data_IF_937887968431
#
_entry.id   IF_937887968431
#
_cell.length_a   1.000
_cell.length_b   1.000
_cell.length_c   1.000
_cell.angle_alpha   90.00
_cell.angle_beta   90.00
_cell.angle_gamma   90.00
#
_symmetry.space_group_name_H-M   'P 1'
#
loop_
_entity.id
_entity.type
_entity.pdbx_description
1 polymer ?
#
# COMPACT_ATOMS: atom_id res chain seq x y z
N UNK A 1 -19.15 -1.35 18.09
CA UNK A 1 -19.24 -1.38 16.73
C UNK A 1 -19.38 -0.20 15.74
N UNK A 2 -20.88 0.30 16.15
CA UNK A 2 -20.90 1.35 15.19
C UNK A 2 -20.56 2.87 15.35
N UNK A 3 -20.49 2.94 16.83
CA UNK A 3 -19.16 3.94 16.65
C UNK A 3 -17.86 3.97 16.08
N UNK A 4 -17.19 2.98 16.19
CA UNK A 4 -16.07 1.88 15.77
C UNK A 4 -16.14 2.73 14.30
N UNK A 5 -17.30 2.37 13.50
CA UNK A 5 -17.37 2.16 12.17
C UNK A 5 -17.26 3.55 11.71
N UNK A 6 -18.53 4.18 12.38
CA UNK A 6 -18.57 5.93 12.31
C UNK A 6 -17.32 6.31 11.98
N UNK A 7 -16.32 6.67 13.46
CA UNK A 7 -15.41 7.34 13.24
C UNK A 7 -14.03 6.63 12.66
N UNK A 8 -14.29 5.40 12.15
CA UNK A 8 -12.94 4.61 11.40
C UNK A 8 -11.90 4.00 12.79
N UNK A 9 -12.45 4.14 13.41
CA UNK A 9 -11.14 4.21 15.14
C UNK A 9 -10.77 2.48 14.75
N UNK A 10 -10.00 1.98 14.07
CA UNK A 10 -9.37 0.74 13.69
C UNK A 10 -8.72 0.21 14.96
N UNK A 11 -7.84 1.07 15.86
CA UNK A 11 -7.29 0.44 17.35
C UNK A 11 -8.27 0.52 18.30
N UNK A 12 -9.77 0.74 18.20
CA UNK A 12 -10.52 0.05 18.92
C UNK A 12 -11.66 -0.81 18.12
N UNK A 13 -10.93 -1.16 16.89
CA UNK A 13 -11.64 -2.87 16.56
C UNK A 13 -10.73 -3.62 17.24
N UNK A 14 -9.18 -3.31 16.96
CA UNK A 14 -8.09 -4.03 17.27
C UNK A 14 -8.43 -4.65 19.13
N UNK A 15 -8.78 -3.49 19.75
CA UNK A 15 -8.97 -4.03 21.19
C UNK A 15 -10.07 -5.27 21.14
N UNK A 16 -11.18 -4.86 20.22
CA UNK A 16 -12.13 -5.88 20.13
C UNK A 16 -11.67 -7.03 20.18
N UNK A 17 -10.80 -7.25 18.70
CA UNK A 17 -10.70 -8.75 18.14
C UNK A 17 -9.61 -9.29 19.18
N UNK A 18 -8.88 -8.73 20.09
CA UNK A 18 -8.40 -9.28 20.71
C UNK A 18 -8.71 -10.04 21.78
N UNK A 19 -10.08 -9.46 22.63
CA UNK A 19 -10.74 -9.59 23.20
C UNK A 19 -11.38 -11.16 22.83
N UNK A 20 -11.82 -11.10 21.41
CA UNK A 20 -12.40 -12.14 21.31
C UNK A 20 -12.81 -11.60 19.32
N UNK A 21 -11.88 -12.69 18.68
CA UNK A 21 -12.25 -12.10 16.72
C UNK A 21 -13.56 -12.73 16.32
N UNK A 22 -13.67 -14.00 17.31
CA UNK A 22 -15.21 -14.80 16.94
C UNK A 22 -16.35 -13.63 17.06
N UNK A 23 -16.47 -13.09 18.09
CA UNK A 23 -17.29 -12.12 18.40
C UNK A 23 -17.26 -10.90 17.78
N UNK A 24 -16.27 -10.32 17.19
CA UNK A 24 -16.09 -9.00 16.75
C UNK A 24 -16.53 -9.78 15.00
N UNK A 25 -15.77 -10.44 14.84
CA UNK A 25 -16.45 -10.89 13.13
C UNK A 25 -17.93 -11.39 13.00
N UNK A 26 -18.15 -11.81 13.77
CA UNK A 26 -19.72 -12.42 13.87
C UNK A 26 -20.76 -10.53 13.50
N UNK A 27 -20.27 -9.76 14.63
CA UNK A 27 -20.99 -8.78 14.97
C UNK A 27 -20.99 -8.12 13.18
N UNK A 28 -19.71 -7.97 12.94
CA UNK A 28 -19.71 -7.08 11.41
C UNK A 28 -20.41 -7.90 10.13
N UNK A 29 -20.29 -9.80 10.14
CA UNK A 29 -20.81 -10.09 9.23
C UNK A 29 -22.35 -9.76 9.06
N UNK A 30 -23.07 -9.85 10.65
CA UNK A 30 -24.16 -9.79 10.56
C UNK A 30 -24.13 -8.00 10.46
N UNK A 31 -23.83 -7.14 10.45
CA UNK A 31 -23.99 -5.88 9.90
C UNK A 31 -23.77 -5.47 8.42
N UNK A 32 -22.85 -6.36 7.41
CA UNK A 32 -22.79 -6.14 6.19
C UNK A 32 -24.25 -7.35 5.51
N UNK A 33 -24.69 -7.43 6.34
CA UNK A 33 -26.20 -8.00 5.73
C UNK A 33 -26.97 -7.17 5.14
N UNK A 34 -26.81 -5.90 5.31
CA UNK A 34 -27.84 -4.92 5.59
C UNK A 34 -26.85 -3.72 4.50
N UNK A 35 -26.89 -3.56 3.17
CA UNK A 35 -26.41 -2.54 2.40
C UNK A 35 -27.29 -1.04 2.30
N UNK A 36 -26.86 -0.59 3.38
CA UNK A 36 -27.18 0.76 3.79
C UNK A 36 -26.06 1.97 3.58
N UNK A 37 -25.62 2.27 2.89
CA UNK A 37 -24.23 3.36 2.28
C UNK A 37 -23.40 3.02 3.01
N UNK A 38 -23.22 4.23 3.75
CA UNK A 38 -21.41 4.20 4.42
C UNK A 38 -21.28 3.18 5.21
N UNK A 39 -22.07 3.01 6.15
CA UNK A 39 -22.01 1.96 7.67
C UNK A 39 -21.83 0.47 7.02
N UNK A 40 -22.58 0.11 6.00
CA UNK A 40 -22.28 -0.60 5.31
C UNK A 40 -21.04 -1.41 4.73
N UNK A 41 -20.01 -0.16 4.18
CA UNK A 41 -18.95 -0.66 3.77
C UNK A 41 -18.09 -0.13 4.49
N UNK A 42 -18.09 0.65 5.85
CA UNK A 42 -17.21 0.71 6.70
C UNK A 42 -16.70 -0.97 7.79
N UNK A 43 -18.26 -1.11 7.32
CA UNK A 43 -18.46 -2.58 7.95
C UNK A 43 -17.50 -3.32 7.03
N UNK A 44 -17.66 -3.52 5.61
CA UNK A 44 -16.82 -4.74 5.07
C UNK A 44 -15.59 -4.05 5.03
N UNK A 45 -14.92 -2.91 5.37
CA UNK A 45 -13.55 -2.22 5.35
C UNK A 45 -13.20 -3.22 6.68
N UNK A 46 -13.53 -2.72 7.85
CA UNK A 46 -13.63 -3.35 8.91
C UNK A 46 -13.59 -4.90 9.50
N UNK A 47 -14.25 -5.54 8.33
CA UNK A 47 -14.20 -7.00 8.61
C UNK A 47 -12.87 -7.81 8.01
N UNK A 48 -12.33 -6.89 6.97
CA UNK A 48 -10.62 -7.00 6.29
C UNK A 48 -9.62 -6.60 7.58
N UNK A 49 -9.90 -5.77 7.98
CA UNK A 49 -8.76 -5.37 9.08
C UNK A 49 -9.08 -5.91 10.15
N UNK A 50 -10.22 -6.72 10.38
CA UNK A 50 -10.73 -7.82 11.68
C UNK A 50 -10.34 -8.89 11.69
N UNK A 51 -10.08 -9.37 10.34
CA UNK A 51 -9.55 -10.78 9.52
C UNK A 51 -8.13 -10.84 9.53
N UNK A 52 -7.06 -9.93 9.33
CA UNK A 52 -6.10 -9.45 9.28
C UNK A 52 -5.62 -9.69 10.73
N UNK A 53 -6.55 -9.02 11.97
CA UNK A 53 -5.84 -9.17 13.23
C UNK A 53 -6.15 -10.69 13.68
N UNK A 54 -7.33 -11.04 13.15
CA UNK A 54 -7.73 -12.66 13.88
C UNK A 54 -6.60 -13.83 13.25
N UNK A 55 -6.14 -13.27 11.86
CA UNK A 55 -5.48 -14.33 11.24
C UNK A 55 -3.81 -14.43 12.04
N UNK A 56 -3.72 -13.09 12.96
CA UNK A 56 -2.23 -13.31 13.76
C UNK A 56 -2.75 -13.75 15.03
N UNK A 57 -3.65 -14.59 15.17
CA UNK A 57 -3.96 -14.90 16.71
C UNK A 57 -4.15 -16.35 16.39
N UNK A 58 -5.04 -16.70 15.21
CA UNK A 58 -5.20 -18.04 14.96
C UNK A 58 -5.03 -18.22 12.95
N UNK A 59 -3.59 -18.98 12.64
CA UNK A 59 -3.89 -19.15 11.49
C UNK A 59 -4.49 -20.24 10.65
N UNK A 60 -4.52 -19.83 9.55
CA UNK A 60 -5.97 -19.98 8.74
C UNK A 60 -7.60 -19.65 9.13
N UNK A 61 -7.36 -18.36 9.50
CA UNK A 61 -8.68 -18.16 9.69
C UNK A 61 -9.62 -17.28 8.70
N UNK A 62 -8.66 -16.75 8.18
CA UNK A 62 -9.14 -15.99 7.22
C UNK A 62 -9.79 -16.82 5.88
N UNK A 63 -8.32 -17.50 6.04
CA UNK A 63 -8.83 -18.73 4.99
C UNK A 63 -10.02 -19.42 5.04
N UNK A 64 -10.40 -20.29 6.08
CA UNK A 64 -12.35 -20.06 6.77
C UNK A 64 -12.94 -19.45 6.61
N UNK A 65 -12.69 -17.98 6.78
CA UNK A 65 -13.77 -16.73 6.87
C UNK A 65 -14.29 -17.14 5.04
N UNK A 66 -13.31 -16.79 4.80
CA UNK A 66 -13.61 -16.58 2.75
C UNK A 66 -14.13 -18.22 2.34
N UNK A 67 -13.76 -19.15 2.90
CA UNK A 67 -14.61 -20.82 2.56
C UNK A 67 -16.37 -20.62 2.98
N UNK A 68 -16.65 -19.66 4.02
CA UNK A 68 -17.69 -19.95 4.56
C UNK A 68 -18.42 -18.63 3.65
N UNK A 69 -18.44 -17.67 3.37
CA UNK A 69 -18.84 -17.13 2.25
C UNK A 69 -18.92 -17.27 0.90
N UNK A 70 -17.35 -18.14 0.25
CA UNK A 70 -18.23 -19.09 -0.67
C UNK A 70 -19.68 -19.90 -0.66
N UNK A 71 -19.52 -21.19 0.75
CA UNK A 71 -20.12 -21.94 0.76
C UNK A 71 -21.69 -21.01 0.92
N UNK A 72 -22.01 -20.23 1.61
CA UNK A 72 -23.06 -19.07 1.56
C UNK A 72 -23.76 -19.01 0.21
N UNK A 73 -22.56 -18.55 -0.86
CA UNK A 73 -23.23 -18.29 -2.01
C UNK A 73 -23.99 -19.86 -3.06
N UNK A 74 -23.44 -20.82 -2.25
CA UNK A 74 -24.43 -21.75 -3.15
C UNK A 74 -25.68 -21.85 -2.88
N UNK A 75 -26.70 -22.48 -3.79
CA UNK A 75 -28.15 -22.40 -3.73
C UNK A 75 -28.46 -23.52 -2.89
N UNK A 76 -27.58 -24.38 -2.63
CA UNK A 76 -27.71 -25.56 -1.13
C UNK A 76 -27.75 -24.90 0.42
N UNK A 77 -27.00 -23.81 0.34
CA UNK A 77 -27.43 -23.16 1.80
C UNK A 77 -28.78 -22.12 1.87
N UNK A 78 -29.34 -21.79 1.30
CA UNK A 78 -30.53 -21.73 1.86
C UNK A 78 -30.23 -20.15 2.11
N UNK A 79 -29.38 -19.41 1.66
CA UNK A 79 -28.85 -18.27 1.95
C UNK A 79 -28.71 -17.28 0.56
N UNK A 80 -29.43 -16.36 0.76
CA UNK A 80 -29.45 -15.21 -0.05
C UNK A 80 -27.96 -14.46 -0.10
N UNK A 81 -27.21 -14.74 -0.38
CA UNK A 81 -24.99 -14.55 -0.34
C UNK A 81 -25.24 -13.08 -0.60
N UNK A 82 -26.63 -11.94 -0.70
CA UNK A 82 -26.22 -10.61 -0.85
C UNK A 82 -25.04 -10.15 0.01
N UNK A 83 -24.17 -9.25 -1.00
CA UNK A 83 -22.65 -8.79 -0.48
C UNK A 83 -21.54 -9.82 -0.09
N UNK A 84 -22.01 -10.66 -0.21
CA UNK A 84 -20.76 -11.41 -0.23
C UNK A 84 -19.43 -11.63 -1.19
N UNK A 85 -19.58 -10.66 -2.24
CA UNK A 85 -18.21 -10.52 -2.67
C UNK A 85 -17.20 -9.25 -2.58
N UNK A 86 -18.45 -7.99 -1.93
CA UNK A 86 -17.43 -7.17 -1.09
C UNK A 86 -16.62 -7.74 -0.04
N UNK A 87 -17.51 -8.55 0.67
CA UNK A 87 -16.36 -8.89 2.14
C UNK A 87 -15.59 -10.21 1.74
N UNK A 88 -15.63 -10.72 0.63
CA UNK A 88 -14.54 -11.87 0.46
C UNK A 88 -13.37 -10.90 -0.16
N UNK A 89 -13.93 -10.07 -1.11
CA UNK A 89 -12.43 -8.66 -1.76
C UNK A 89 -11.96 -8.11 -0.18
N UNK A 90 -12.87 -8.05 0.59
CA UNK A 90 -12.20 -7.12 1.53
C UNK A 90 -11.25 -7.96 2.43
N UNK A 91 -11.30 -9.11 2.82
CA UNK A 91 -10.67 -10.10 3.41
C UNK A 91 -9.97 -10.65 2.69
N UNK A 92 -9.91 -11.01 1.81
CA UNK A 92 -8.84 -11.01 0.54
C UNK A 92 -7.43 -10.23 0.71
N UNK A 93 -7.75 -8.79 0.68
CA UNK A 93 -7.73 -7.31 0.48
C UNK A 93 -6.35 -7.30 1.99
N UNK A 94 -6.66 -7.84 2.76
CA UNK A 94 -6.41 -7.39 3.81
C UNK A 94 -5.60 -8.71 4.29
N UNK A 95 -5.79 -9.94 3.59
CA UNK A 95 -4.69 -11.42 3.86
C UNK A 95 -4.23 -11.77 2.55
N UNK A 96 -4.15 -11.09 1.33
CA UNK A 96 -3.21 -11.14 0.40
C UNK A 96 -2.38 -12.84 0.22
N UNK A 97 -1.06 -12.77 1.10
CA UNK A 97 -0.41 -14.07 1.49
C UNK A 97 -1.18 -15.10 1.53
N UNK A 98 -2.75 -15.10 2.66
CA UNK A 98 -3.05 -16.64 2.76
C UNK A 98 -4.39 -16.36 2.14
N UNK A 99 -4.81 -15.51 1.31
CA UNK A 99 -6.05 -15.61 0.52
C UNK A 99 -5.96 -15.26 -0.61
N UNK A 100 -4.92 -14.82 -1.22
CA UNK A 100 -4.82 -14.65 -2.42
C UNK A 100 -4.95 -15.80 -3.43
N UNK A 101 -4.78 -16.85 -3.39
CA UNK A 101 -5.17 -18.11 -4.18
C UNK A 101 -6.91 -18.53 -4.34
N UNK A 102 -7.61 -17.62 -3.95
CA UNK A 102 -8.80 -17.02 -4.07
C UNK A 102 -9.30 -16.41 -5.26
N UNK A 103 -8.04 -15.96 -6.03
CA UNK A 103 -8.25 -14.75 -6.82
C UNK A 103 -9.22 -15.10 -8.19
N UNK A 104 -8.86 -16.30 -8.62
CA UNK A 104 -10.24 -16.91 -10.11
C UNK A 104 -11.51 -17.32 -9.23
N UNK A 105 -12.02 -17.65 -8.13
CA UNK A 105 -12.73 -18.00 -7.58
C UNK A 105 -13.73 -16.30 -7.20
N UNK A 106 -12.99 -15.68 -6.69
CA UNK A 106 -13.92 -14.27 -6.28
C UNK A 106 -14.02 -13.87 -7.87
N UNK A 107 -13.28 -13.70 -8.77
CA UNK A 107 -13.29 -12.90 -10.01
C UNK A 107 -14.65 -13.82 -10.93
N UNK A 108 -14.61 -15.46 -10.78
CA UNK A 108 -16.02 -16.07 -11.16
C UNK A 108 -16.99 -15.35 -11.07
N UNK A 109 -16.95 -14.10 -9.87
CA UNK A 109 -18.41 -13.82 -9.41
C UNK A 109 -18.52 -12.81 -10.41
N UNK A 110 -17.85 -12.51 -11.41
CA UNK A 110 -18.09 -10.89 -12.15
C UNK A 110 -19.54 -12.06 -13.50
N UNK A 111 -19.60 -13.08 -13.21
CA UNK A 111 -20.78 -14.09 -13.93
C UNK A 111 -21.98 -13.64 -13.33
N UNK A 112 -22.00 -13.32 -12.15
CA UNK A 112 -23.54 -12.54 -11.29
C UNK A 112 -23.52 -11.32 -11.35
N UNK A 113 -24.62 -10.95 -11.78
CA UNK A 113 -24.67 -8.91 -12.19
C UNK A 113 -24.91 -9.00 -11.12
N UNK A 114 -25.90 -9.44 -10.32
CA UNK A 114 -25.73 -8.98 -8.75
C UNK A 114 -24.81 -8.82 -8.05
N UNK A 115 -23.29 -9.28 -8.17
CA UNK A 115 -22.03 -9.74 -7.14
C UNK A 115 -20.67 -8.75 -8.09
N UNK A 116 -21.03 -8.29 -9.36
CA UNK A 116 -20.30 -7.19 -10.38
C UNK A 116 -19.29 -6.42 -9.38
N UNK A 117 -20.48 -5.43 -8.76
CA UNK A 117 -19.83 -4.36 -8.49
C UNK A 117 -18.36 -4.55 -7.06
N UNK A 118 -19.55 -5.32 -6.55
CA UNK A 118 -18.67 -6.09 -5.10
C UNK A 118 -17.58 -6.58 -5.64
N UNK A 119 -17.21 -7.44 -6.67
CA UNK A 119 -16.35 -8.03 -7.27
C UNK A 119 -14.70 -7.46 -7.54
N UNK A 120 -15.92 -6.69 -8.34
CA UNK A 120 -14.57 -5.19 -9.09
C UNK A 120 -13.76 -4.26 -7.63
N UNK A 121 -15.23 -4.44 -7.29
CA UNK A 121 -14.20 -3.27 -5.62
C UNK A 121 -13.02 -4.04 -5.12
N UNK A 122 -13.62 -5.56 -4.78
CA UNK A 122 -12.22 -6.57 -4.19
C UNK A 122 -11.24 -6.57 -5.36
N UNK A 123 -11.36 -6.65 -6.43
CA UNK A 123 -10.56 -6.58 -7.51
C UNK A 123 -9.58 -5.56 -7.22
N UNK A 124 -10.15 -4.30 -7.06
CA UNK A 124 -9.61 -2.69 -7.16
C UNK A 124 -9.18 -2.81 -5.73
N UNK A 125 -9.09 -3.06 -4.32
CA UNK A 125 -8.11 -3.30 -3.26
C UNK A 125 -7.27 -4.35 -3.35
N UNK A 126 -7.26 -5.31 -3.91
CA UNK A 126 -6.27 -6.29 -3.90
C UNK A 126 -5.51 -6.04 -5.14
N UNK A 127 -5.38 -5.00 -6.52
CA UNK A 127 -4.80 -4.52 -6.97
C UNK A 127 -3.74 -3.25 -6.19
N UNK A 128 -4.12 -2.52 -5.87
CA UNK A 128 -3.39 -1.87 -4.20
C UNK A 128 -2.26 -2.56 -3.59
N UNK A 129 -2.79 -3.73 -2.72
CA UNK A 129 -2.40 -4.62 -1.94
C UNK A 129 -1.62 -5.57 -2.25
N UNK A 130 -1.65 -6.41 -3.43
CA UNK A 130 -1.32 -7.45 -4.11
C UNK A 130 -1.32 -7.75 -5.52
N UNK A 131 -1.25 -6.42 -5.88
CA UNK A 131 -1.11 -6.87 -7.95
C UNK A 131 -0.56 -8.02 -8.24
N UNK A 132 0.33 -8.86 -7.86
CA UNK A 132 0.35 -10.04 -8.13
C UNK A 132 -0.66 -11.42 -8.17
N UNK A 133 -1.81 -11.08 -7.27
CA UNK A 133 -2.90 -11.81 -6.91
C UNK A 133 -3.65 -11.65 -8.70
N UNK A 134 -4.06 -9.92 -8.84
CA UNK A 134 -4.74 -9.72 -9.65
C UNK A 134 -4.67 -10.09 -11.30
N UNK A 135 -3.26 -9.68 -11.30
CA UNK A 135 -2.47 -9.56 -12.92
C UNK A 135 -2.73 -10.89 -13.52
N UNK A 136 -3.10 -12.39 -13.20
CA UNK A 136 -3.51 -13.35 -14.21
C UNK A 136 -5.15 -13.16 -14.43
N UNK A 137 -6.00 -12.17 -14.20
CA UNK A 137 -7.20 -11.72 -13.97
C UNK A 137 -7.54 -10.74 -15.03
N UNK A 138 -6.43 -10.23 -16.00
CA UNK A 138 -6.97 -9.41 -17.16
C UNK A 138 -8.28 -9.13 -17.75
N UNK A 139 -8.12 -10.83 -18.13
CA UNK A 139 -9.24 -11.37 -19.24
C UNK A 139 -10.55 -10.95 -18.56
N UNK A 140 -11.03 -11.12 -17.19
CA UNK A 140 -12.24 -11.52 -16.10
C UNK A 140 -12.47 -10.06 -16.08
N UNK A 141 -11.41 -9.22 -15.84
CA UNK A 141 -11.91 -7.16 -15.84
C UNK A 141 -12.11 -6.60 -16.67
N UNK A 142 -11.22 -7.46 -18.04
CA UNK A 142 -11.27 -6.19 -19.55
C UNK A 142 -12.85 -6.11 -19.87
N UNK A 143 -13.65 -7.09 -19.98
CA UNK A 143 -15.08 -7.00 -20.23
C UNK A 143 -16.44 -5.77 -19.71
N UNK A 144 -15.39 -5.24 -18.53
CA UNK A 144 -16.06 -4.09 -17.69
C UNK A 144 -15.20 -2.54 -18.21
N UNK A 145 -14.44 -2.77 -19.38
CA UNK A 145 -14.20 -1.50 -19.33
C UNK A 145 -15.08 -0.63 -20.28
N UNK A 146 -16.14 -1.58 -20.69
CA UNK A 146 -17.50 -1.04 -21.28
C UNK A 146 -18.95 -1.62 -21.13
N UNK A 147 -18.71 -1.39 -19.50
CA UNK A 147 -19.80 -1.93 -18.70
C UNK A 147 -20.66 -0.85 -18.95
N UNK A 148 -22.49 -1.08 -18.97
CA UNK A 148 -23.37 0.27 -18.96
C UNK A 148 -23.44 0.89 -17.91
N UNK A 149 -23.49 0.30 -16.93
CA UNK A 149 -22.74 0.83 -15.29
C UNK A 149 -21.62 1.55 -15.01
N UNK A 150 -21.75 2.56 -14.67
CA UNK A 150 -21.08 3.85 -14.90
C UNK A 150 -19.70 3.18 -13.42
N UNK A 151 -20.71 3.06 -12.12
CA UNK A 151 -19.15 2.03 -11.58
C UNK A 151 -18.94 1.68 -11.35
N UNK A 152 -19.27 -0.37 -12.47
CA UNK A 152 -18.63 -1.10 -12.94
C UNK A 152 -17.25 -0.62 -13.88
N UNK A 153 -17.85 0.38 -14.74
CA UNK A 153 -17.04 0.60 -15.63
C UNK A 153 -15.34 1.72 -14.72
N UNK A 154 -15.97 2.67 -13.81
CA UNK A 154 -15.06 3.28 -13.44
C UNK A 154 -14.25 2.60 -12.65
N UNK A 155 -14.77 1.36 -12.35
CA UNK A 155 -13.80 0.42 -10.82
C UNK A 155 -12.78 -0.05 -11.81
N UNK A 156 -13.07 -0.97 -13.09
CA UNK A 156 -12.49 -1.19 -13.92
C UNK A 156 -11.55 -0.63 -14.66
N UNK A 157 -11.80 0.29 -15.14
CA UNK A 157 -11.02 1.15 -15.17
C UNK A 157 -9.48 2.04 -14.29
N UNK A 158 -10.26 2.04 -13.17
CA UNK A 158 -8.95 2.35 -12.23
C UNK A 158 -8.46 0.94 -11.98
N UNK A 159 -8.79 -0.14 -11.77
CA UNK A 159 -7.92 -0.99 -11.99
C UNK A 159 -6.84 -1.52 -13.11
N UNK A 160 -7.43 -0.94 -14.27
CA UNK A 160 -6.40 -0.88 -15.54
C UNK A 160 -5.31 -0.31 -15.29
N UNK A 161 -5.57 1.41 -14.72
CA UNK A 161 -4.84 2.26 -14.14
C UNK A 161 -3.58 1.15 -13.23
N UNK A 162 -4.35 1.21 -12.42
CA UNK A 162 -3.00 0.84 -11.39
C UNK A 162 -2.44 -0.80 -11.46
N UNK A 163 -3.22 -1.52 -12.30
CA UNK A 163 -2.33 -2.60 -12.86
C UNK A 163 -1.44 -2.22 -13.68
N UNK A 164 -1.96 -1.48 -14.84
CA UNK A 164 -0.30 -0.58 -16.01
C UNK A 164 0.41 0.17 -15.16
N UNK A 165 0.43 0.89 -13.81
CA UNK A 165 1.40 1.34 -13.19
C UNK A 165 2.17 0.67 -12.39
N UNK A 166 1.70 -1.16 -12.45
CA UNK A 166 2.49 -2.15 -11.90
C UNK A 166 3.93 -2.65 -12.70
N UNK A 167 5.03 -2.63 -12.32
CA UNK A 167 6.03 -3.08 -13.37
C UNK A 167 6.03 -4.12 -13.71
N UNK A 168 5.12 -5.29 -12.43
CA UNK A 168 5.18 -6.83 -12.91
C UNK A 168 4.38 -7.02 -13.55
N UNK A 169 3.25 -6.00 -14.00
CA UNK A 169 1.78 -6.78 -14.66
C UNK A 169 1.59 -5.80 -15.93
N UNK A 170 2.49 -4.50 -16.05
CA UNK A 170 1.97 -3.49 -17.57
C UNK A 170 2.12 -4.10 -18.62
N UNK A 171 2.63 -5.11 -19.09
CA UNK A 171 2.73 -5.80 -20.59
C UNK A 171 1.29 -6.37 -20.71
N UNK A 172 1.02 -6.79 -20.00
CA UNK A 172 -0.42 -7.82 -19.55
C UNK A 172 -2.17 -6.75 -20.08
N UNK A 173 -1.60 -5.17 -19.37
CA UNK A 173 -2.66 -4.35 -18.99
C UNK A 173 -2.74 -3.31 -19.64
N UNK A 174 -3.05 -3.72 -21.08
CA UNK A 174 -3.29 -2.71 -22.23
C UNK A 174 -4.66 -2.82 -22.81
N UNK A 175 -4.71 -1.19 -22.80
CA UNK A 175 -6.55 -0.73 -23.39
C UNK A 175 -6.52 -0.91 -24.95
N UNK A 176 -7.38 -1.70 -25.74
CA UNK A 176 -7.34 -1.15 -27.13
C UNK A 176 -7.13 0.36 -27.82
N UNK A 177 -6.63 0.74 -28.54
CA UNK A 177 -6.44 2.26 -28.95
C UNK A 177 -7.75 3.00 -28.90
N UNK A 178 -8.80 2.66 -29.69
CA UNK A 178 -10.00 2.81 -29.76
C UNK A 178 -10.64 2.93 -28.53
N UNK A 179 -10.93 1.99 -27.73
CA UNK A 179 -11.54 1.82 -26.53
C UNK A 179 -10.68 2.79 -25.92
N UNK A 180 -9.39 3.17 -25.69
CA UNK A 180 -8.74 3.82 -24.95
C UNK A 180 -9.17 5.37 -25.63
N UNK A 181 -9.23 5.47 -26.28
CA UNK A 181 -10.00 7.24 -27.02
C UNK A 181 -10.96 7.52 -26.55
N UNK A 182 -11.98 6.55 -26.56
CA UNK A 182 -13.83 6.59 -25.64
C UNK A 182 -13.49 7.26 -24.78
N UNK A 183 -12.74 5.99 -23.45
CA UNK A 183 -12.35 6.19 -21.95
C UNK A 183 -11.85 7.51 -22.08
N UNK A 184 -10.96 7.96 -22.56
CA UNK A 184 -10.59 9.35 -21.89
C UNK A 184 -11.26 10.82 -22.03
N UNK A 185 -12.23 10.42 -23.21
CA UNK A 185 -13.31 11.36 -23.08
C UNK A 185 -14.67 11.20 -22.28
N UNK A 186 -14.77 9.89 -21.52
CA UNK A 186 -15.93 9.46 -20.59
C UNK A 186 -15.97 10.17 -19.40
N UNK A 187 -16.62 11.59 -19.31
CA UNK A 187 -16.81 12.19 -17.98
C UNK A 187 -18.32 12.16 -17.51
N UNK A 188 -18.78 10.01 -17.22
CA UNK A 188 -19.83 9.69 -16.45
C UNK A 188 -19.37 10.00 -15.59
N UNK A 189 -19.53 10.22 -13.94
CA UNK A 189 -19.54 10.26 -13.08
C UNK A 189 -19.39 9.09 -12.17
N UNK A 190 -18.60 8.39 -11.81
CA UNK A 190 -18.46 6.59 -10.94
C UNK A 190 -18.65 7.25 -9.52
N UNK A 191 -19.31 6.86 -8.61
CA UNK A 191 -19.34 6.75 -7.29
C UNK A 191 -19.05 5.50 -6.76
N UNK A 192 -17.60 5.77 -6.19
CA UNK A 192 -16.25 4.71 -5.99
C UNK A 192 -16.34 4.95 -4.18
N UNK A 193 -16.71 3.71 -3.27
CA UNK A 193 -16.53 3.60 -2.28
C UNK A 193 -14.74 3.87 -1.90
N UNK A 194 -14.18 4.42 -0.96
CA UNK A 194 -13.10 4.11 -0.67
C UNK A 194 -12.53 4.73 0.58
N UNK A 195 -12.59 3.93 1.71
CA UNK A 195 -11.67 4.02 3.09
C UNK A 195 -12.31 5.29 3.47
N UNK A 196 -13.28 4.81 3.88
CA UNK A 196 -14.82 5.30 4.54
C UNK A 196 -15.87 6.61 3.90
N UNK A 197 -15.60 6.90 2.37
CA UNK A 197 -16.38 7.71 2.02
C UNK A 197 -16.39 7.56 0.56
N UNK A 198 -17.38 8.35 0.11
CA UNK A 198 -17.47 7.74 -1.58
C UNK A 198 -17.03 8.77 -2.09
N UNK A 199 -16.08 8.63 -3.07
CA UNK A 199 -15.69 9.79 -4.22
C UNK A 199 -16.31 9.56 -5.23
N UNK A 200 -16.37 10.95 -6.03
CA UNK A 200 -16.47 10.89 -7.44
C UNK A 200 -15.94 11.43 -8.07
N UNK A 201 -15.63 10.05 -9.49
CA UNK A 201 -14.44 11.03 -10.63
C UNK A 201 -15.55 10.61 -11.60
N UNK A 202 -15.12 11.76 -12.56
CA UNK A 202 -15.49 11.23 -13.87
C UNK A 202 -14.41 9.94 -14.32
N UNK A 203 -15.04 9.18 -15.33
CA UNK A 203 -14.20 8.01 -15.52
C UNK A 203 -12.82 7.83 -16.35
N UNK A 204 -12.74 9.35 -16.73
CA UNK A 204 -11.18 9.55 -17.95
C UNK A 204 -10.63 9.99 -16.92
N UNK A 205 -10.67 10.28 -15.67
CA UNK A 205 -10.19 10.75 -14.94
C UNK A 205 -9.19 9.49 -13.79
N UNK A 206 -9.59 8.57 -13.98
CA UNK A 206 -9.25 6.94 -12.98
C UNK A 206 -8.30 6.89 -14.59
N UNK A 207 -8.49 7.20 -15.34
CA UNK A 207 -7.00 6.72 -16.09
C UNK A 207 -5.91 7.08 -15.80
N UNK A 208 -4.77 6.56 -15.60
CA UNK A 208 -3.66 7.20 -14.59
C UNK A 208 -3.80 7.71 -13.54
N UNK A 209 -4.63 7.65 -12.58
CA UNK A 209 -5.08 7.72 -11.32
C UNK A 209 -4.06 6.85 -10.69
N UNK A 210 -2.79 7.00 -9.73
CA UNK A 210 -2.34 6.26 -9.09
C UNK A 210 -2.76 6.38 -7.67
N UNK A 211 -2.11 5.69 -6.23
CA UNK A 211 -2.31 5.58 -5.31
C UNK A 211 -1.28 5.38 -4.31
N UNK A 212 -1.24 6.40 -3.63
CA UNK A 212 -0.34 6.23 -2.94
C UNK A 212 -0.71 6.04 -0.88
N UNK A 213 -0.60 4.94 -0.50
CA UNK A 213 -1.11 4.41 0.29
C UNK A 213 0.34 4.47 1.59
N UNK A 214 -0.68 4.80 2.78
CA UNK A 214 0.33 5.50 3.84
C UNK A 214 0.03 4.70 5.16
N UNK A 215 1.00 4.20 5.88
CA UNK A 215 0.94 3.53 7.10
C UNK A 215 2.20 4.25 8.53
N UNK A 216 1.67 4.25 9.23
CA UNK A 216 2.89 4.30 10.20
C UNK A 216 2.71 3.48 11.30
N UNK A 217 3.62 3.09 11.83
CA UNK A 217 3.66 1.99 13.09
C UNK A 217 5.30 2.70 13.93
N UNK A 218 5.06 3.20 15.70
CA UNK A 218 6.00 2.68 16.65
C UNK A 218 6.69 1.31 16.65
N UNK A 219 8.01 1.67 16.17
CA UNK A 219 9.02 0.55 16.42
C UNK A 219 9.77 0.62 17.69
N UNK A 220 10.12 -0.18 18.88
CA UNK A 220 10.53 -0.01 19.95
C UNK A 220 12.13 -0.86 19.90
N UNK A 221 12.91 0.08 20.22
CA UNK A 221 14.51 -0.59 20.39
C UNK A 221 14.86 0.03 21.25
N UNK A 222 14.97 -1.16 22.40
CA UNK A 222 15.85 -0.75 24.13
C UNK A 222 15.35 0.42 24.47
N UNK A 223 15.98 1.86 24.35
CA UNK A 223 15.90 2.54 24.93
C UNK A 223 15.26 4.02 24.03
N UNK A 224 14.67 3.52 22.74
CA UNK A 224 14.33 4.49 21.94
C UNK A 224 13.13 3.98 21.29
N UNK A 225 12.19 4.72 21.02
CA UNK A 225 11.33 4.45 20.28
C UNK A 225 11.26 4.89 18.88
N UNK A 226 11.23 4.49 17.60
CA UNK A 226 11.05 4.94 16.15
C UNK A 226 10.18 5.10 15.63
N UNK A 227 9.60 6.49 15.27
CA UNK A 227 8.16 6.48 14.74
C UNK A 227 8.66 6.17 13.24
N UNK A 228 7.99 5.69 12.63
CA UNK A 228 8.08 5.26 11.31
C UNK A 228 6.74 4.75 10.06
N UNK A 229 6.99 5.89 9.68
CA UNK A 229 5.68 6.30 8.55
C UNK A 229 6.25 5.38 6.97
N UNK A 230 5.98 4.76 6.57
CA UNK A 230 5.84 4.37 5.04
C UNK A 230 4.93 4.51 4.35
N UNK A 231 5.22 4.49 2.37
CA UNK A 231 4.31 5.45 1.84
C UNK A 231 4.64 3.86 0.27
N UNK A 232 3.65 3.63 -0.03
CA UNK A 232 4.18 2.71 -1.58
C UNK A 232 2.83 2.89 -2.53
N UNK A 233 3.26 3.00 -3.85
CA UNK A 233 3.20 3.46 -5.05
C UNK A 233 2.29 1.70 -5.49
N UNK A 234 1.74 2.08 -6.47
CA UNK A 234 1.74 0.46 -7.54
C UNK A 234 2.97 0.22 -7.78
N UNK A 235 4.11 1.16 -8.02
CA UNK A 235 5.44 0.77 -8.27
C UNK A 235 6.47 0.12 -7.76
N UNK A 236 6.26 0.96 -6.09
CA UNK A 236 6.71 0.57 -4.71
C UNK A 236 6.80 1.35 -4.01
N UNK A 237 7.70 0.86 -2.96
CA UNK A 237 8.12 2.31 -2.03
C UNK A 237 8.69 3.47 -2.20
N UNK A 238 8.04 4.32 -1.89
CA UNK A 238 8.10 6.16 -2.24
C UNK A 238 8.25 6.37 -1.21
N UNK A 239 8.21 6.42 -0.12
CA UNK A 239 8.29 7.48 0.95
C UNK A 239 8.49 6.36 2.34
N UNK A 240 9.58 6.82 3.00
CA UNK A 240 10.35 6.23 4.51
C UNK A 240 10.02 7.62 4.96
N UNK A 241 9.69 8.02 6.42
CA UNK A 241 9.48 9.40 7.21
C UNK A 241 9.79 8.49 8.83
N UNK A 242 10.72 9.44 9.22
CA UNK A 242 11.18 8.91 11.01
C UNK A 242 10.35 10.36 11.86
N UNK A 243 9.62 10.89 11.34
CA UNK A 243 8.99 11.83 12.08
C UNK A 243 7.55 11.20 12.81
N UNK A 244 7.10 11.99 13.34
CA UNK A 244 5.73 11.70 14.40
C UNK A 244 4.48 11.95 12.94
N UNK A 245 3.63 10.78 12.77
CA UNK A 245 2.65 10.53 11.92
C UNK A 245 2.14 11.33 11.31
N UNK A 246 1.34 12.73 12.06
CA UNK A 246 0.93 13.61 11.21
C UNK A 246 2.26 14.65 10.65
N UNK A 247 3.41 14.60 11.18
CA UNK A 247 3.77 15.83 10.16
C UNK A 247 4.23 14.90 9.25
N UNK A 248 4.30 13.13 9.27
CA UNK A 248 4.78 12.59 7.90
C UNK A 248 4.05 12.44 6.60
N UNK A 249 2.57 12.28 7.59
CA UNK A 249 1.53 12.19 6.32
C UNK A 249 1.35 13.95 5.58
N UNK A 250 1.48 15.01 6.28
CA UNK A 250 1.71 16.16 6.18
C UNK A 250 2.41 16.74 4.48
N UNK A 251 4.07 16.03 4.61
CA UNK A 251 4.84 16.08 4.48
C UNK A 251 4.84 14.79 2.71
N UNK A 252 4.30 14.06 3.34
CA UNK A 252 3.97 13.03 1.86
C UNK A 252 2.82 13.72 1.24
N UNK A 253 1.97 14.26 1.69
CA UNK A 253 1.21 14.82 1.07
C UNK A 253 1.92 15.87 -0.20
N UNK A 254 2.40 16.70 0.37
CA UNK A 254 2.99 17.76 -0.20
C UNK A 254 4.21 17.20 -1.40
N UNK A 255 5.12 15.99 -0.93
CA UNK A 255 5.18 15.34 -1.50
C UNK A 255 4.78 14.78 -2.83
N UNK A 256 3.62 14.26 -2.84
CA UNK A 256 2.85 13.50 -3.84
C UNK A 256 2.04 14.21 -4.93
N UNK A 257 1.45 15.55 -4.03
CA UNK A 257 1.18 16.40 -5.05
C UNK A 257 2.58 17.28 -6.23
N UNK A 258 3.42 17.55 -6.09
CA UNK A 258 4.71 18.14 -6.58
C UNK A 258 4.89 16.60 -7.42
N UNK A 259 5.06 15.45 -6.93
CA UNK A 259 6.13 14.20 -7.52
C UNK A 259 4.76 13.21 -8.50
N UNK A 260 3.85 13.18 -8.30
CA UNK A 260 2.65 12.10 -8.83
C UNK A 260 1.31 13.34 -9.02
N UNK A 261 1.28 14.28 -9.38
CA UNK A 261 0.23 15.00 -9.14
C UNK A 261 -1.09 14.25 -9.93
N UNK A 262 -2.05 14.32 -9.34
CA UNK A 262 -3.61 13.55 -9.58
C UNK A 262 -3.82 12.64 -8.87
N UNK A 263 -2.91 11.62 -8.10
CA UNK A 263 -2.51 10.73 -7.52
C UNK A 263 -3.30 10.92 -5.57
N UNK A 264 -4.08 9.89 -5.62
CA UNK A 264 -4.64 9.94 -4.04
C UNK A 264 -3.46 9.51 -2.79
N UNK A 265 -3.55 10.36 -2.00
CA UNK A 265 -2.80 9.81 -0.97
C UNK A 265 -3.84 9.42 0.14
N UNK A 266 -3.58 7.87 0.72
CA UNK A 266 -4.11 7.24 1.61
C UNK A 266 -3.69 6.51 2.74
N UNK A 267 -4.51 6.86 3.91
CA UNK A 267 -3.81 6.31 4.92
C UNK A 267 -4.46 5.14 5.22
N UNK A 268 -3.58 3.90 5.41
CA UNK A 268 -4.23 2.32 5.85
C UNK A 268 -4.07 1.90 7.02
N UNK A 269 -5.26 0.79 7.39
CA UNK A 269 -5.19 0.24 8.37
C UNK A 269 -4.55 -0.48 8.94
N UNK A 270 -3.95 -1.04 7.59
CA UNK A 270 -2.81 -2.36 7.28
C UNK A 270 -1.56 -1.83 7.01
N UNK A 271 -0.59 -2.45 7.41
CA UNK A 271 0.99 -2.12 6.61
C UNK A 271 1.23 -2.98 5.25
N UNK A 272 1.76 -2.47 4.20
CA UNK A 272 2.69 -2.94 3.55
C UNK A 272 4.01 -4.40 4.23
N UNK A 273 3.55 -5.21 4.37
CA UNK A 273 3.97 -6.21 4.91
C UNK A 273 5.28 -6.83 4.75
N UNK A 274 5.36 -6.65 3.72
CA UNK A 274 6.97 -6.64 2.97
C UNK A 274 8.04 -5.32 3.39
N UNK A 275 7.04 -4.71 2.96
CA UNK A 275 8.22 -3.32 4.07
C UNK A 275 8.67 -3.62 5.36
N UNK A 276 7.33 -3.66 6.10
CA UNK A 276 7.57 -3.69 7.37
C UNK A 276 8.41 -4.75 7.97
N UNK A 277 8.03 -6.30 7.41
CA UNK A 277 8.84 -7.34 7.71
C UNK A 277 10.32 -7.30 7.59
N UNK A 278 11.20 -6.63 6.95
CA UNK A 278 12.00 -6.30 6.34
C UNK A 278 12.21 -5.03 7.29
N UNK A 279 11.92 -4.08 7.51
CA UNK A 279 12.19 -3.28 8.31
C UNK A 279 12.24 -3.69 10.01
N UNK A 280 11.95 -4.54 10.31
CA UNK A 280 11.69 -5.32 11.65
C UNK A 280 12.97 -6.17 11.74
N UNK A 281 13.39 -7.05 10.71
CA UNK A 281 14.47 -7.59 10.30
C UNK A 281 15.73 -7.02 10.45
N UNK A 282 15.56 -5.64 9.91
CA UNK A 282 16.76 -4.87 9.94
C UNK A 282 17.47 -4.11 11.59
N UNK A 283 15.85 -3.70 12.03
CA UNK A 283 15.66 -3.41 13.59
C UNK A 283 16.50 -4.72 14.41
N UNK A 284 15.99 -5.65 14.19
CA UNK A 284 16.13 -6.66 14.87
C UNK A 284 18.09 -7.54 14.44
N UNK A 285 18.68 -6.34 13.51
CA UNK A 285 19.96 -6.84 13.46
C UNK A 285 20.58 -8.11 12.10
N UNK A 286 18.97 -8.81 12.46
CA UNK A 286 19.14 -10.46 11.02
C UNK A 286 19.61 -9.54 9.56
N UNK A 287 18.71 -8.49 9.11
CA UNK A 287 18.63 -8.12 8.07
C UNK A 287 19.69 -6.81 7.25
N UNK A 288 20.71 -7.04 6.46
CA UNK A 288 21.59 -5.52 6.00
C UNK A 288 21.72 -5.21 4.14
N UNK A 289 20.63 -5.93 3.70
CA UNK A 289 20.07 -5.82 2.68
C UNK A 289 18.66 -5.71 2.44
N UNK A 290 17.84 -4.76 2.13
CA UNK A 290 16.63 -4.64 1.40
C UNK A 290 16.42 -4.93 0.29
N UNK A 291 15.64 -6.04 -0.26
CA UNK A 291 15.31 -6.33 -1.49
C UNK A 291 13.41 -5.98 -1.99
N UNK A 292 13.34 -4.98 -2.00
CA UNK A 292 12.22 -4.28 -2.17
C UNK A 292 12.15 -3.49 -3.63
N UNK A 293 10.91 -3.20 -4.20
CA UNK A 293 10.62 -2.25 -5.48
C UNK A 293 10.67 -0.75 -4.56
N UNK A 294 11.26 -0.28 -5.42
CA UNK A 294 11.64 1.23 -4.68
C UNK A 294 11.07 2.69 -6.11
N UNK A 295 10.43 3.01 -5.44
CA UNK A 295 9.64 3.92 -6.63
C UNK A 295 10.09 5.49 -6.15
N UNK A 296 11.79 6.20 -6.21
CA UNK A 296 12.09 7.58 -5.83
C UNK A 296 11.53 8.23 -7.03
N UNK A 297 10.99 9.64 -6.60
CA UNK A 297 10.29 10.28 -7.37
C UNK A 297 11.61 11.64 -7.49
N UNK A 298 12.32 11.75 -8.31
CA UNK A 298 13.54 13.25 -8.18
C UNK A 298 13.92 13.93 -9.72
N UNK A 299 14.65 14.26 -9.59
CA UNK A 299 15.16 14.73 -11.18
C UNK A 299 16.14 13.91 -11.13
N UNK A 300 16.56 13.42 -12.48
CA UNK A 300 18.20 12.80 -13.17
C UNK A 300 19.33 12.21 -12.15
N UNK A 301 19.00 13.69 -11.41
CA UNK A 301 20.92 13.75 -10.87
C UNK A 301 19.91 13.37 -9.08
N UNK A 302 19.38 13.48 -9.06
CA UNK A 302 18.78 13.14 -7.78
C UNK A 302 18.74 11.21 -7.37
N UNK A 303 18.06 11.16 -8.66
CA UNK A 303 18.09 9.30 -9.13
C UNK A 303 19.52 8.92 -8.84
N UNK A 304 20.60 9.69 -10.10
CA UNK A 304 21.86 8.99 -9.85
C UNK A 304 22.46 9.13 -8.47
N UNK A 305 22.27 10.08 -7.71
CA UNK A 305 22.79 10.05 -6.09
C UNK A 305 22.49 8.69 -5.28
N UNK A 306 20.73 9.00 -5.66
CA UNK A 306 19.93 8.07 -4.41
C UNK A 306 20.66 6.56 -4.94
N UNK A 307 21.01 6.26 -6.37
CA UNK A 307 21.06 4.77 -6.76
C UNK A 307 23.01 4.68 -6.21
N UNK A 308 23.86 5.58 -5.76
CA UNK A 308 24.60 5.15 -5.26
C UNK A 308 24.66 5.56 -4.32
N UNK A 309 23.84 5.89 -3.37
CA UNK A 309 24.03 5.81 -1.82
C UNK A 309 23.75 4.32 -1.81
N UNK A 310 22.84 3.64 -2.28
CA UNK A 310 22.40 1.85 -2.15
C UNK A 310 23.74 0.95 -2.22
N UNK A 311 24.36 1.56 -3.44
CA UNK A 311 26.06 1.22 -3.30
C UNK A 311 26.78 1.06 -2.31
N UNK A 312 26.55 1.60 -0.80
CA UNK A 312 26.74 2.22 -0.17
C UNK A 312 26.95 0.93 1.04
N UNK A 313 27.77 0.19 1.63
CA UNK A 313 27.17 -1.59 2.28
C UNK A 313 26.90 -1.23 3.50
N UNK A 314 26.53 -2.07 4.15
CA UNK A 314 25.77 -2.08 5.67
C UNK A 314 27.06 -1.81 6.22
N UNK A 315 27.22 -0.50 7.37
CA UNK A 315 28.28 -0.43 8.01
C UNK A 315 29.39 0.06 8.07
N UNK A 316 29.76 0.84 6.62
CA UNK A 316 29.97 1.20 5.94
C UNK A 316 29.62 3.26 6.19
N UNK A 317 30.62 3.85 5.56
CA UNK A 317 30.11 5.73 5.23
C UNK A 317 31.34 5.74 4.15
N UNK A 318 30.49 6.72 3.41
CA UNK A 318 31.02 7.42 2.45
C UNK A 318 30.96 8.91 2.97
N UNK A 319 32.19 9.34 2.03
CA UNK A 319 31.87 10.94 1.65
C UNK A 319 31.23 11.54 0.88
N UNK A 320 30.48 12.94 0.92
CA UNK A 320 29.87 13.52 -0.05
C UNK A 320 31.30 13.89 -1.38
N UNK A 321 32.61 13.51 -1.21
CA UNK A 321 33.06 13.98 -1.98
C UNK A 321 33.58 12.05 -2.71
N UNK A 322 33.52 11.42 -2.19
CA UNK A 322 33.21 10.15 -2.82
C UNK A 322 32.25 9.94 -3.74
N UNK A 323 30.87 9.87 -3.50
CA UNK A 323 29.62 10.27 -3.87
C UNK A 323 29.73 11.01 -5.30
N UNK A 324 30.12 12.17 -4.81
CA UNK A 324 30.02 13.16 -6.42
C UNK A 324 31.04 12.57 -7.13
N UNK A 325 32.39 11.97 -7.11
CA UNK A 325 33.27 11.12 -7.93
C UNK A 325 32.98 10.42 -8.71
N UNK A 326 31.82 9.40 -8.14
CA UNK A 326 31.29 7.85 -8.43
C UNK A 326 30.20 8.06 -9.45
N UNK A 327 29.66 9.35 -9.21
CA UNK A 327 28.80 9.66 -10.03
C UNK A 327 29.16 10.73 -11.16
N UNK A 328 30.40 10.79 -11.36
CA UNK A 328 30.84 11.65 -12.52
C UNK A 328 30.69 12.55 -12.48
N UNK A 329 30.25 13.70 -11.40
CA UNK A 329 30.88 14.78 -10.91
C UNK A 329 31.23 15.44 -9.59
N UNK A 330 32.54 15.48 -9.74
CA UNK A 330 33.81 15.42 -8.48
C UNK A 330 33.66 16.91 -7.99
N UNK A 331 33.55 17.59 -8.28
CA UNK A 331 32.93 19.20 -8.06
C UNK A 331 31.78 19.44 -7.29
N UNK A 332 30.64 18.67 -7.40
CA UNK A 332 29.52 18.26 -6.86
C UNK A 332 28.96 17.84 -5.74
N UNK A 333 29.63 18.06 -4.85
CA UNK A 333 29.84 17.92 -3.10
C UNK A 333 28.62 18.61 -2.83
N UNK A 334 28.58 19.86 -2.59
CA UNK A 334 27.55 20.47 -2.32
C UNK A 334 26.43 20.36 -2.54
N UNK A 335 25.93 19.79 -3.96
CA UNK A 335 24.48 19.35 -4.74
C UNK A 335 24.25 17.71 -4.28
N UNK A 336 25.11 16.69 -4.25
CA UNK A 336 25.23 15.82 -3.71
C UNK A 336 24.62 15.74 -2.24
N UNK A 337 25.19 17.25 -1.90
CA UNK A 337 24.39 16.86 0.14
C UNK A 337 22.98 17.42 0.06
N UNK A 338 22.90 17.77 -1.19
CA UNK A 338 21.23 18.56 -1.57
C UNK A 338 20.72 17.36 -1.77
N UNK A 339 20.59 16.59 -2.58
CA UNK A 339 20.45 15.84 -3.15
C UNK A 339 20.11 14.78 -2.25
N UNK A 340 20.94 14.47 -1.02
CA UNK A 340 21.01 13.07 -0.23
C UNK A 340 20.05 13.71 1.17
N UNK A 341 19.71 14.73 1.40
CA UNK A 341 18.89 15.87 1.83
C UNK A 341 17.33 15.59 1.35
N UNK A 342 17.34 15.27 -0.29
CA UNK A 342 15.43 14.97 -0.33
C UNK A 342 15.67 13.75 -1.00
N UNK A 343 16.00 12.49 0.00
CA UNK A 343 15.70 11.04 -0.07
C UNK A 343 14.39 11.54 0.60
N UNK A 344 13.31 11.00 0.04
CA UNK A 344 12.19 10.44 0.37
C UNK A 344 12.06 9.42 0.54
N UNK A 345 12.93 8.37 0.83
CA UNK A 345 13.05 6.68 1.29
C UNK A 345 14.20 6.64 2.19
N UNK A 346 13.93 6.97 3.57
CA UNK A 346 15.10 6.91 4.61
C UNK A 346 15.26 5.29 5.10
N UNK A 347 16.24 4.97 5.95
CA UNK A 347 16.96 3.94 5.58
C UNK A 347 17.01 3.09 4.89
N UNK A 348 16.14 2.79 3.81
CA UNK A 348 16.09 2.02 2.59
C UNK A 348 17.65 2.55 1.51
N UNK A 349 17.33 4.04 1.53
CA UNK A 349 17.97 4.80 1.05
C UNK A 349 18.96 4.86 1.31
N UNK A 350 20.10 4.73 1.50
CA UNK A 350 20.84 4.98 3.15
C UNK A 350 21.66 6.41 3.51
N UNK A 351 20.61 7.31 3.30
CA UNK A 351 21.59 9.22 3.42
C UNK A 351 21.94 9.01 4.61
N UNK A 352 21.60 8.56 5.13
CA UNK A 352 22.38 8.67 7.00
C UNK A 352 24.03 7.76 6.51
N UNK A 353 24.65 6.79 5.68
CA UNK A 353 25.67 6.45 5.77
C UNK A 353 26.93 8.22 4.92
N UNK A 354 26.17 8.74 4.60
CA UNK A 354 26.99 9.72 3.65
C UNK A 354 27.64 10.51 5.08
N UNK A 355 28.72 11.21 5.37
CA UNK A 355 29.20 12.07 6.28
C UNK A 355 30.18 12.66 5.83
N UNK A 356 30.87 13.87 6.66
CA UNK A 356 31.85 15.13 5.87
C UNK A 356 33.09 14.61 5.68
N UNK A 357 34.33 14.92 5.29
CA UNK A 357 35.25 14.33 4.82
C UNK A 357 36.19 14.41 6.45
N UNK A 358 36.44 14.48 7.29
CA UNK A 358 36.66 14.41 8.73
C UNK A 358 35.23 13.51 9.27
N UNK A 359 34.47 13.04 8.94
CA UNK A 359 33.73 12.18 9.99
C UNK A 359 32.76 13.13 10.32
N UNK A 360 32.49 14.15 10.06
CA UNK A 360 31.50 15.39 10.98
C UNK A 360 30.29 14.98 10.56
N UNK A 361 29.21 14.83 11.12
CA UNK A 361 27.83 14.22 11.05
C UNK A 361 27.09 15.92 11.38
N UNK A 362 27.09 15.87 9.89
CA UNK A 362 26.81 17.50 9.60
C UNK A 362 24.75 16.95 8.93
N UNK A 363 23.95 17.65 9.15
CA UNK A 363 22.27 17.92 8.43
C UNK A 363 22.07 16.27 7.98
N UNK A 364 20.90 15.63 8.58
CA UNK A 364 20.33 14.50 8.14
C UNK A 364 18.83 15.16 7.79
N UNK A 365 17.93 14.78 6.93
CA UNK A 365 16.84 14.95 6.48
C UNK A 365 15.78 14.70 8.15
N UNK A 366 15.91 13.60 8.62
CA UNK A 366 14.93 13.08 9.77
C UNK A 366 15.62 13.69 10.84
N UNK A 367 16.51 14.94 11.24
CA UNK A 367 17.69 14.93 12.03
C UNK A 367 18.28 14.47 12.76
N UNK A 368 19.51 14.55 13.27
CA UNK A 368 20.96 14.28 13.44
C UNK A 368 21.14 12.67 14.61
N UNK A 369 19.96 12.65 15.47
CA UNK A 369 19.83 11.60 16.81
C UNK A 369 19.56 10.64 15.87
N UNK A 370 18.49 10.48 14.96
CA UNK A 370 18.38 9.30 14.24
C UNK A 370 19.38 8.75 13.37
N UNK A 371 20.38 9.36 12.45
CA UNK A 371 21.31 9.42 11.78
C UNK A 371 22.82 8.82 12.80
N UNK A 372 22.69 9.43 14.10
CA UNK A 372 23.82 8.71 14.81
C UNK A 372 23.52 7.23 15.31
N UNK A 373 22.43 6.76 15.70
CA UNK A 373 21.52 5.67 16.29
C UNK A 373 21.79 4.25 15.21
N UNK A 374 21.35 4.68 13.79
CA UNK A 374 21.64 4.24 12.77
C UNK A 374 22.98 4.14 12.21
N UNK A 375 23.89 4.29 12.41
CA UNK A 375 24.96 4.84 12.11
C UNK A 375 25.76 3.42 13.15
N UNK A 376 25.44 4.09 14.81
CA UNK A 376 25.76 3.14 15.61
C UNK A 376 25.26 1.68 15.42
N UNK A 377 24.11 1.34 15.27
CA UNK A 377 23.23 0.28 15.40
C UNK A 377 23.92 -0.68 13.82
N UNK A 378 24.29 -0.45 12.87
CA UNK A 378 24.77 -0.99 11.65
C UNK A 378 26.12 -1.16 12.17
N UNK A 379 27.11 -0.39 13.15
CA UNK A 379 28.31 -0.49 13.41
C UNK A 379 28.26 -1.77 14.17
N UNK A 380 27.62 -2.10 14.93
CA UNK A 380 27.41 -3.05 16.51
C UNK A 380 26.99 -4.44 15.32
N UNK A 381 26.28 -4.33 14.51
CA UNK A 381 26.20 -5.48 13.60
C UNK A 381 26.53 -5.98 12.21
N UNK A 382 28.00 -5.67 12.27
CA UNK A 382 28.45 -5.51 10.69
C UNK A 382 29.10 -7.21 10.74
N UNK A 383 29.16 -7.74 11.64
CA UNK A 383 30.22 -9.27 11.97
C UNK A 383 28.94 -10.54 12.74
N UNK A 384 27.33 -10.35 12.63
CA UNK A 384 27.28 -11.33 12.28
C UNK A 384 26.44 -11.46 11.07
#
# INVERSE_FOLDING_TARGET
MEKILLERNWQDLEKLVLVSSKKAIRTLVNRIYIKDGLGFWRAVEALGVASALAEEQKKDSSVELVRRYFWSLNEESGGNAWNAAEAIGSIMASNPKECGHFNWMLANLLEDESLQEGTLWGLLNLSINAPEVVDPLVERVYPFLEARDVNQRGLAVWIFSLMKACPSAKERWEIEEELHKTLIQDQEMAEIYWEGEYYHFPVSELLGKEIVTFYAREYKQADFTWNISVASSQKGLCWVGLGTPEKEEGELRTWVQKRVPGSLVIPRALPNQKVMEQLEDYFSGIRQEFNLPLDPRGTDFQLKVWEELCRIPYGETRSYGEIAQNIGNPKGQRAVGLANNKNPIAIIIPCHRVVGKKGDLVGYASGLDHKVRLLNWEAAHRHQ
#
